data_IF_004449239722
#
_entry.id   IF_004449239722
#
_cell.length_a   1.000
_cell.length_b   1.000
_cell.length_c   1.000
_cell.angle_alpha   90.00
_cell.angle_beta   90.00
_cell.angle_gamma   90.00
#
_symmetry.space_group_name_H-M   'P 1'
#
loop_
_entity.id
_entity.type
_entity.pdbx_description
1 polymer ?
#
# COMPACT_ATOMS: atom_id res chain seq x y z
N UNK A 1 -16.11 19.30 -2.13
CA UNK A 1 -15.49 18.21 -2.73
C UNK A 1 -15.95 17.79 -3.46
N UNK A 2 -14.97 17.13 -4.73
CA UNK A 2 -15.13 16.75 -5.87
C UNK A 2 -15.51 15.38 -5.80
N UNK A 3 -16.35 14.18 -6.57
CA UNK A 3 -16.25 13.00 -6.23
C UNK A 3 -16.45 12.62 -7.63
N UNK A 4 -15.57 11.70 -8.32
CA UNK A 4 -14.97 10.53 -9.08
C UNK A 4 -16.01 9.50 -9.01
N UNK A 5 -16.03 8.76 -7.77
CA UNK A 5 -16.23 7.27 -7.65
C UNK A 5 -17.05 7.42 -6.37
N UNK A 6 -17.67 6.38 -6.30
CA UNK A 6 -18.70 6.26 -5.36
C UNK A 6 -18.33 4.23 -4.63
N UNK A 7 -17.43 4.23 -4.61
CA UNK A 7 -16.96 2.52 -3.46
C UNK A 7 -18.21 2.43 -3.29
N UNK A 8 -18.56 0.75 -2.55
CA UNK A 8 -19.40 0.80 -1.36
C UNK A 8 -19.09 0.95 -0.11
N UNK A 9 -19.56 0.92 1.01
CA UNK A 9 -19.46 1.01 2.08
C UNK A 9 -18.42 0.20 3.32
N UNK A 10 -18.06 -0.73 2.43
CA UNK A 10 -17.45 -1.58 2.74
C UNK A 10 -15.77 -1.17 3.10
N UNK A 11 -15.21 -0.40 2.57
CA UNK A 11 -13.65 0.08 2.81
C UNK A 11 -13.27 0.86 3.87
N UNK A 12 -12.77 0.32 4.59
CA UNK A 12 -11.95 1.73 5.46
C UNK A 12 -10.72 1.89 5.32
N UNK A 13 -10.50 2.98 5.94
CA UNK A 13 -9.52 4.02 5.38
C UNK A 13 -8.40 4.47 6.87
N UNK A 14 -7.52 3.61 6.35
CA UNK A 14 -6.09 3.89 7.67
C UNK A 14 -5.28 4.45 6.56
N UNK A 15 -4.51 5.46 7.91
CA UNK A 15 -3.46 6.26 7.10
C UNK A 15 -2.27 5.77 8.55
N UNK A 16 -1.26 5.57 8.16
CA UNK A 16 0.09 5.28 8.76
C UNK A 16 1.37 6.05 8.56
N UNK A 17 2.65 6.12 9.53
CA UNK A 17 3.53 6.60 9.07
C UNK A 17 4.01 7.44 9.68
N UNK A 18 3.15 8.77 9.77
CA UNK A 18 3.01 9.87 10.47
C UNK A 18 1.86 10.62 11.24
N UNK A 19 2.15 11.21 12.52
CA UNK A 19 1.01 11.78 12.70
C UNK A 19 0.36 12.74 12.51
N UNK A 20 -1.16 12.60 12.61
CA UNK A 20 -1.98 13.91 11.73
C UNK A 20 -3.26 13.36 12.57
N UNK A 21 -4.25 14.21 12.32
CA UNK A 21 -6.03 14.05 12.61
C UNK A 21 -6.36 13.17 11.36
N UNK A 22 -7.23 12.41 12.14
CA UNK A 22 -8.44 11.73 11.10
C UNK A 22 -9.30 12.67 10.01
N UNK A 23 -9.22 12.22 8.88
CA UNK A 23 -9.83 13.08 7.57
C UNK A 23 -10.86 12.95 7.15
N UNK A 24 -11.95 13.51 7.22
CA UNK A 24 -13.16 13.47 6.64
C UNK A 24 -13.35 13.10 5.43
N UNK A 25 -13.94 12.32 4.66
CA UNK A 25 -13.77 11.81 3.98
C UNK A 25 -15.78 11.93 3.60
N UNK A 26 -16.08 11.53 1.93
CA UNK A 26 -17.32 11.82 1.53
C UNK A 26 -18.29 10.50 2.41
N UNK A 27 -19.45 10.74 2.02
CA UNK A 27 -20.36 9.12 2.61
C UNK A 27 -20.38 9.09 4.14
N UNK A 28 -19.79 9.79 5.21
CA UNK A 28 -19.81 9.79 6.06
C UNK A 28 -18.05 8.81 6.68
N UNK A 29 -17.34 8.22 5.28
CA UNK A 29 -16.06 7.74 5.29
C UNK A 29 -15.37 8.77 6.23
N UNK A 30 -14.14 7.74 6.77
CA UNK A 30 -13.32 8.56 7.68
C UNK A 30 -11.69 7.84 7.31
N UNK A 31 -11.01 8.93 6.93
CA UNK A 31 -9.08 8.23 7.02
C UNK A 31 -8.93 8.28 8.33
N UNK A 32 -8.71 6.44 9.12
CA UNK A 32 -8.36 7.33 10.30
C UNK A 32 -7.01 7.44 10.50
N UNK A 33 -6.28 8.22 11.35
CA UNK A 33 -4.89 8.02 11.37
C UNK A 33 -4.03 6.94 12.41
N UNK A 34 -3.52 6.17 11.89
CA UNK A 34 -3.13 5.11 13.24
C UNK A 34 -1.36 5.66 13.69
N UNK A 35 -0.95 7.20 12.82
CA UNK A 35 0.45 7.56 13.55
C UNK A 35 1.36 6.23 13.37
N UNK A 36 2.73 6.39 14.41
CA UNK A 36 3.57 5.24 14.56
C UNK A 36 3.54 4.15 14.70
N UNK A 37 3.60 3.14 14.15
CA UNK A 37 3.40 1.59 14.69
C UNK A 37 4.39 0.69 15.02
N UNK A 38 3.98 -0.02 15.77
CA UNK A 38 5.44 -1.52 15.95
C UNK A 38 5.63 -2.12 15.17
N UNK A 39 6.26 -2.75 14.37
CA UNK A 39 6.64 -3.35 13.29
C UNK A 39 5.59 -4.59 13.12
N UNK A 40 5.31 -5.33 14.27
CA UNK A 40 4.24 -6.62 14.55
C UNK A 40 2.72 -5.92 13.99
N UNK A 41 2.66 -4.48 14.38
CA UNK A 41 1.24 -4.65 13.86
C UNK A 41 1.16 -3.92 12.49
N UNK A 42 2.35 -3.47 12.23
CA UNK A 42 2.10 -2.64 10.77
C UNK A 42 2.31 -4.33 9.48
N UNK A 43 2.85 -5.39 9.92
CA UNK A 43 2.92 -6.69 9.41
C UNK A 43 1.56 -6.84 9.32
N UNK A 44 0.69 -7.43 10.52
CA UNK A 44 -1.17 -7.45 11.07
C UNK A 44 -1.52 -6.41 9.49
N UNK A 45 -0.95 -5.33 9.52
CA UNK A 45 -1.94 -4.64 8.54
C UNK A 45 -1.59 -4.56 7.17
N UNK A 46 -0.43 -4.85 6.89
CA UNK A 46 -0.42 -5.08 5.40
C UNK A 46 -1.02 -6.64 5.31
N UNK A 47 -1.12 -7.09 6.28
CA UNK A 47 -1.79 -8.78 5.47
C UNK A 47 -3.23 -8.43 5.29
N UNK A 48 -3.74 -7.78 6.43
CA UNK A 48 -5.64 -7.39 6.41
C UNK A 48 -5.69 -6.42 5.20
N UNK A 49 -4.51 -5.50 4.82
CA UNK A 49 -4.69 -4.34 3.74
C UNK A 49 -4.99 -4.78 2.48
N UNK A 50 -6.23 -4.39 1.52
CA UNK A 50 -6.32 -5.41 -0.25
C UNK A 50 -5.52 -3.91 -1.29
N UNK A 51 -5.87 -2.87 -0.43
CA UNK A 51 -5.38 -1.58 -1.71
C UNK A 51 -4.07 -1.02 -0.65
N UNK A 52 -2.80 -0.33 -1.33
CA UNK A 52 -2.07 0.04 -0.51
C UNK A 52 -1.69 1.78 -1.59
N UNK A 53 -1.88 2.59 -0.83
CA UNK A 53 -1.38 4.10 -1.48
C UNK A 53 0.26 4.41 -1.05
N UNK A 54 1.38 4.68 -1.60
CA UNK A 54 2.35 5.40 -0.88
C UNK A 54 3.26 5.77 -2.13
N UNK A 55 3.27 7.03 -2.26
CA UNK A 55 3.92 8.27 -3.28
C UNK A 55 5.24 8.37 -2.74
N UNK A 56 6.35 8.42 -3.21
CA UNK A 56 7.95 8.88 -3.24
C UNK A 56 8.35 9.89 -4.33
N UNK A 57 8.18 11.56 -4.46
CA UNK A 57 9.09 12.24 -4.93
C UNK A 57 10.45 12.11 -4.72
N UNK A 58 10.85 10.83 -5.86
CA UNK A 58 12.39 10.71 -5.49
C UNK A 58 12.94 9.71 -6.13
N UNK A 59 14.11 9.81 -6.38
CA UNK A 59 14.64 8.12 -7.46
C UNK A 59 14.71 7.28 -6.20
N UNK A 60 14.39 7.44 -4.98
CA UNK A 60 14.56 6.57 -4.10
C UNK A 60 13.28 5.83 -4.14
N UNK A 61 13.25 4.17 -4.33
CA UNK A 61 12.30 3.61 -4.28
C UNK A 61 10.93 3.47 -3.38
N UNK A 62 11.36 4.23 -1.79
CA UNK A 62 10.82 3.93 -0.55
C UNK A 62 10.35 2.50 0.12
N UNK A 63 10.05 2.07 0.93
CA UNK A 63 9.90 0.87 1.41
C UNK A 63 8.79 0.14 1.38
N UNK A 64 7.60 1.23 1.51
CA UNK A 64 6.12 0.54 1.86
C UNK A 64 5.60 0.81 0.66
N UNK A 65 5.96 0.84 -0.73
CA UNK A 65 5.22 0.41 -1.56
C UNK A 65 6.72 -1.27 -1.66
N UNK A 66 7.20 -1.50 -1.87
CA UNK A 66 7.59 -2.81 -1.68
C UNK A 66 7.23 -4.09 -0.69
N UNK A 67 7.12 -3.25 0.23
CA UNK A 67 6.82 -4.16 1.51
C UNK A 67 5.30 -4.27 1.47
N UNK A 68 4.07 -3.43 0.83
CA UNK A 68 2.81 -3.80 0.57
C UNK A 68 2.85 -4.83 -0.93
N UNK A 69 3.09 -4.60 -1.60
CA UNK A 69 3.42 -5.49 -2.86
C UNK A 69 3.56 -6.75 -2.64
N UNK A 70 4.74 -6.94 -1.73
CA UNK A 70 5.54 -8.54 -0.86
C UNK A 70 4.45 -8.75 -0.54
N UNK A 71 3.54 -8.60 0.12
CA UNK A 71 1.97 -8.87 1.28
C UNK A 71 1.43 -9.05 0.98
N UNK A 72 1.29 -9.04 -1.21
CA UNK A 72 0.09 -9.32 -1.84
C UNK A 72 -1.24 -7.98 -1.90
N UNK A 73 -0.73 -7.11 -1.23
CA UNK A 73 -1.50 -5.39 -1.64
C UNK A 73 -1.33 -5.35 -2.49
N UNK A 74 -2.51 -4.77 -3.41
CA UNK A 74 -2.47 -3.59 -4.89
C UNK A 74 -2.04 -2.58 -4.47
N UNK A 75 -0.80 -1.97 -5.03
CA UNK A 75 -0.07 -0.79 -4.44
C UNK A 75 -0.08 0.30 -5.14
N UNK A 76 -0.25 1.33 -5.27
CA UNK A 76 -0.62 2.29 -6.44
C UNK A 76 0.74 3.56 -5.72
N UNK A 77 1.61 3.73 -6.65
CA UNK A 77 2.65 4.19 -6.48
C UNK A 77 3.12 5.28 -7.66
N UNK A 78 3.97 5.89 -7.74
CA UNK A 78 4.67 6.83 -8.54
C UNK A 78 6.29 6.49 -9.50
N UNK A 79 6.25 6.52 -10.67
CA UNK A 79 7.87 6.14 -11.24
C UNK A 79 8.16 7.89 -11.13
N UNK A 80 9.70 8.06 -11.27
CA UNK A 80 10.19 9.43 -10.76
C UNK A 80 11.55 9.21 -11.24
N UNK A 81 12.29 9.87 -12.23
CA UNK A 81 12.89 9.76 -13.18
C UNK A 81 13.52 8.68 -13.63
N UNK A 82 14.30 7.67 -13.22
CA UNK A 82 14.81 6.36 -13.59
C UNK A 82 14.08 5.29 -12.29
N UNK A 83 13.50 5.52 -11.33
CA UNK A 83 12.85 4.82 -10.84
C UNK A 83 11.35 4.66 -11.49
N UNK A 84 11.22 3.16 -11.77
CA UNK A 84 9.69 2.81 -11.89
C UNK A 84 10.21 0.89 -11.26
N UNK A 85 8.86 0.77 -10.40
CA UNK A 85 8.74 -0.53 -9.73
C UNK A 85 7.66 -1.23 -10.11
N UNK A 86 7.43 -0.89 -11.01
CA UNK A 86 6.61 -1.91 -12.11
C UNK A 86 7.08 -3.27 -12.06
N UNK A 87 8.21 -3.18 -12.32
CA UNK A 87 9.12 -4.77 -12.82
C UNK A 87 9.21 -5.37 -11.37
N UNK A 88 8.58 -5.01 -10.02
CA UNK A 88 9.16 -5.24 -8.88
C UNK A 88 8.18 -6.31 -8.68
N UNK A 89 6.78 -6.15 -8.76
CA UNK A 89 5.89 -6.91 -8.60
C UNK A 89 4.53 -6.91 -9.51
N UNK A 90 3.68 -7.66 -9.52
CA UNK A 90 2.65 -7.66 -10.91
C UNK A 90 1.51 -6.96 -9.41
N UNK A 91 1.50 -6.58 -8.48
CA UNK A 91 1.02 -5.92 -7.25
C UNK A 91 1.42 -4.58 -7.39
N UNK A 92 2.13 -4.01 -8.54
CA UNK A 92 2.60 -2.53 -8.37
C UNK A 92 2.53 -1.63 -9.71
N UNK A 93 0.95 -0.93 -9.21
CA UNK A 93 0.70 0.16 -10.16
C UNK A 93 1.92 1.50 -10.10
N UNK A 94 2.63 1.30 -10.49
CA UNK A 94 3.16 2.70 -11.04
C UNK A 94 3.60 3.73 -11.62
N UNK A 95 2.61 5.02 -11.20
CA UNK A 95 1.70 5.73 -12.38
C UNK A 95 3.07 6.73 -12.67
N UNK A 96 2.82 7.45 -13.86
CA UNK A 96 3.72 8.19 -14.59
C UNK A 96 3.22 10.05 -14.43
N UNK A 97 2.24 10.09 -14.35
CA UNK A 97 1.57 10.95 -13.67
C UNK A 97 0.97 10.88 -12.28
N UNK A 98 1.50 11.69 -11.98
CA UNK A 98 0.59 12.02 -10.33
C UNK A 98 -0.74 13.06 -9.89
N UNK A 99 -1.84 13.47 -10.39
CA UNK A 99 -2.55 14.19 -10.03
C UNK A 99 -3.89 13.54 -9.45
N UNK A 100 -4.53 14.23 -9.18
CA UNK A 100 -5.98 13.85 -8.58
C UNK A 100 -7.21 12.77 -8.80
N UNK A 101 -6.51 13.01 -10.42
CA UNK A 101 -7.44 12.23 -11.02
C UNK A 101 -7.21 10.71 -11.59
N UNK A 102 -5.44 10.88 -12.03
CA UNK A 102 -5.04 9.10 -11.76
C UNK A 102 -4.67 8.23 -10.52
N UNK A 103 -4.32 9.18 -9.76
CA UNK A 103 -3.94 8.86 -8.62
C UNK A 103 -5.64 8.14 -8.06
N UNK A 104 -6.81 8.89 -8.32
CA UNK A 104 -8.54 7.99 -7.91
C UNK A 104 -8.90 7.37 -9.07
N UNK A 105 -8.34 7.07 -10.07
CA UNK A 105 -8.29 5.88 -10.94
C UNK A 105 -7.58 4.73 -10.53
N UNK A 106 -6.10 4.71 -10.41
CA UNK A 106 -5.33 3.81 -9.81
C UNK A 106 -5.88 3.17 -8.62
N UNK A 107 -6.28 3.65 -7.18
CA UNK A 107 -6.76 3.75 -6.19
C UNK A 107 -8.13 2.85 -7.25
N UNK A 108 -9.15 3.40 -7.56
CA UNK A 108 -10.79 2.78 -8.28
C UNK A 108 -10.51 1.07 -8.72
N UNK A 109 -9.16 1.04 -9.70
CA UNK A 109 -8.45 0.19 -10.45
C UNK A 109 -8.10 -1.13 -9.61
N UNK A 110 -7.39 -0.70 -8.19
CA UNK A 110 -6.65 -1.58 -6.98
C UNK A 110 -7.92 -1.83 -6.38
N UNK A 111 -8.74 -1.86 -6.55
CA UNK A 111 -9.89 -2.01 -5.79
C UNK A 111 -10.99 -3.03 -5.77
N UNK A 112 -11.20 -2.79 -7.94
CA UNK A 112 -11.89 -4.15 -8.03
C UNK A 112 -10.76 -5.50 -8.25
N UNK A 113 -9.56 -5.04 -8.04
CA UNK A 113 -8.79 -6.12 -7.97
C UNK A 113 -9.15 -7.44 -6.65
N UNK A 114 -9.63 -6.83 -5.88
CA UNK A 114 -9.85 -6.77 -4.12
C UNK A 114 -10.34 -8.40 -4.50
N UNK A 115 -9.56 -8.93 -3.89
CA UNK A 115 -9.67 -10.88 -3.30
C UNK A 115 -9.85 -10.88 -2.16
N UNK A 116 -10.72 -12.04 -1.07
CA UNK A 116 -10.90 -12.41 -0.05
C UNK A 116 -9.09 -12.80 -0.04
N UNK A 117 -9.24 -13.91 -0.46
CA UNK A 117 -7.89 -14.49 0.21
C UNK A 117 -6.29 -13.93 -0.83
N UNK A 118 -5.72 -12.73 -0.06
CA UNK A 118 -4.24 -12.26 -1.25
C UNK A 118 -3.43 -13.49 -1.05
N UNK A 119 -2.79 -13.56 -2.28
CA UNK A 119 -2.10 -14.60 -1.92
C UNK A 119 -0.30 -13.68 -1.58
N UNK A 120 0.30 -14.19 -0.77
CA UNK A 120 1.68 -13.58 -0.36
C UNK A 120 3.00 -13.79 -1.11
N UNK A 121 3.69 -13.24 -1.74
CA UNK A 121 4.83 -13.62 -2.18
C UNK A 121 5.83 -14.23 -1.30
N UNK A 122 5.90 -15.50 -1.06
CA UNK A 122 7.28 -15.81 -0.18
C UNK A 122 8.27 -15.59 -1.13
N UNK A 123 8.76 -15.63 -2.04
CA UNK A 123 9.67 -15.76 -3.36
C UNK A 123 10.06 -14.27 -3.34
N UNK A 124 9.48 -12.56 -2.76
CA UNK A 124 9.76 -11.65 -2.93
C UNK A 124 11.15 -11.39 -2.74
N UNK A 125 11.84 -10.80 -3.56
CA UNK A 125 13.30 -10.24 -3.36
C UNK A 125 13.55 -9.68 -2.32
N UNK A 126 12.45 -8.94 -2.11
CA UNK A 126 12.75 -8.26 -0.46
C UNK A 126 12.52 -8.74 0.60
N UNK A 127 12.22 -10.12 1.01
CA UNK A 127 12.25 -10.97 1.83
C UNK A 127 14.08 -11.15 1.88
N UNK A 128 14.86 -11.05 0.91
CA UNK A 128 15.96 -11.76 1.14
C UNK A 128 17.32 -10.75 1.40
N UNK A 129 16.95 -9.35 1.56
CA UNK A 129 17.53 -8.50 1.73
C UNK A 129 18.26 -8.60 2.78
N UNK A 130 19.37 -8.26 3.22
CA UNK A 130 20.07 -8.10 4.27
C UNK A 130 19.99 -6.91 5.62
N UNK A 131 19.02 -6.30 5.66
CA UNK A 131 18.64 -4.93 5.90
C UNK A 131 17.77 -5.34 7.51
N UNK A 132 17.54 -4.12 8.25
CA UNK A 132 16.83 -4.08 8.89
C UNK A 132 14.85 -4.83 9.26
N UNK A 133 15.09 -5.01 7.59
CA UNK A 133 13.58 -5.88 7.76
C UNK A 133 13.27 -7.45 7.60
N UNK A 134 14.76 -7.84 7.76
CA UNK A 134 14.50 -9.33 8.17
C UNK A 134 13.57 -9.80 9.52
N UNK A 135 13.52 -8.57 9.90
CA UNK A 135 12.47 -8.92 11.20
C UNK A 135 10.70 -8.87 10.44
N UNK A 136 10.50 -7.83 9.79
CA UNK A 136 8.99 -7.82 8.95
C UNK A 136 9.08 -8.83 8.23
N UNK A 137 10.08 -9.30 7.32
CA UNK A 137 10.01 -10.55 6.63
C UNK A 137 9.73 -11.61 7.39
N UNK A 138 10.53 -11.98 8.40
CA UNK A 138 10.44 -12.86 9.75
C UNK A 138 8.59 -12.94 10.43
N UNK A 139 8.32 -12.00 10.52
CA UNK A 139 6.62 -11.57 11.04
C UNK A 139 5.70 -12.28 10.09
N UNK A 140 6.22 -11.84 8.47
CA UNK A 140 5.58 -12.33 7.98
C UNK A 140 5.59 -13.60 7.88
N UNK A 141 6.82 -14.07 7.34
CA UNK A 141 7.09 -15.92 7.68
C UNK A 141 5.96 -16.44 8.91
N UNK A 142 5.78 -15.81 9.68
CA UNK A 142 5.01 -16.09 11.00
C UNK A 142 3.66 -16.18 10.51
N UNK A 143 3.06 -14.98 10.00
CA UNK A 143 1.77 -14.67 9.27
C UNK A 143 0.93 -16.10 8.45
N UNK A 144 2.26 -16.22 7.20
CA UNK A 144 1.83 -17.21 6.14
C UNK A 144 1.98 -18.56 6.66
N UNK A 145 2.49 -19.07 7.59
CA UNK A 145 3.19 -20.62 8.21
C UNK A 145 1.49 -20.64 9.30
#
# INVERSE_FOLDING_TARGET
>A
MIEKYNPDSEWEYLSIGGNHKSIKLKNGNTLVAGGKLTLEKYAEILAESSVGVSLMCSPHPSYPPLEMAAFGVQTVTNSFLCKDLSSFSENIHSLDIVNFDTVADAIYAAMQQYVERKPVNKESEYLNLENQFVRVGESVKKIID
#
